data_IF_893204188873
#
_entry.id   IF_893204188873
#
_cell.length_a   1.000
_cell.length_b   1.000
_cell.length_c   1.000
_cell.angle_alpha   90.00
_cell.angle_beta   90.00
_cell.angle_gamma   90.00
#
_symmetry.space_group_name_H-M   'P 1'
#
loop_
_entity.id
_entity.type
_entity.pdbx_description
1 polymer ?
#
# COMPACT_ATOMS: atom_id res chain seq x y z
N UNK A 1 -26.78 66.43 -12.61
CA UNK A 1 -25.77 67.06 -11.89
C UNK A 1 -24.80 65.80 -11.21
N UNK A 2 -23.55 65.39 -12.16
CA UNK A 2 -22.71 64.39 -11.78
C UNK A 2 -21.83 64.85 -11.02
N UNK A 3 -21.48 64.96 -10.16
CA UNK A 3 -20.60 65.48 -8.52
C UNK A 3 -19.35 63.91 -9.18
N UNK A 4 -18.30 64.51 -10.45
CA UNK A 4 -17.25 63.79 -10.07
C UNK A 4 -16.74 63.75 -8.60
N UNK A 5 -16.30 62.64 -8.57
CA UNK A 5 -15.65 62.32 -7.68
C UNK A 5 -14.01 63.29 -7.70
N UNK A 6 -13.84 64.12 -6.25
CA UNK A 6 -12.49 63.99 -6.88
C UNK A 6 -11.44 63.04 -6.50
N UNK A 7 -10.65 62.19 -7.13
CA UNK A 7 -9.85 61.56 -7.41
C UNK A 7 -8.83 62.38 -6.30
N UNK A 8 -8.72 61.62 -4.91
CA UNK A 8 -7.67 62.39 -4.20
C UNK A 8 -6.48 61.07 -4.19
N UNK A 9 -5.51 61.81 -4.82
CA UNK A 9 -3.91 61.31 -5.26
C UNK A 9 -3.70 61.16 -3.45
N UNK A 10 -3.53 60.00 -2.82
CA UNK A 10 -2.52 60.11 -1.20
C UNK A 10 -1.09 59.09 -1.67
N UNK A 11 -0.03 59.56 -1.33
CA UNK A 11 0.97 58.99 -1.42
C UNK A 11 1.43 57.98 -0.17
N UNK A 12 1.72 56.74 -0.40
CA UNK A 12 2.89 56.33 0.58
C UNK A 12 3.74 55.62 0.52
N UNK A 13 4.50 55.32 1.19
CA UNK A 13 6.12 55.18 1.15
C UNK A 13 6.05 53.58 1.03
N UNK A 14 6.47 52.80 0.00
CA UNK A 14 6.66 51.72 0.08
C UNK A 14 8.42 51.57 0.14
N UNK A 15 8.94 50.14 0.36
CA UNK A 15 10.03 49.36 0.57
C UNK A 15 9.77 49.07 -1.41
N UNK A 16 11.53 48.96 -1.84
CA UNK A 16 11.59 48.80 -3.43
C UNK A 16 11.09 47.14 -3.65
N UNK A 17 10.90 46.59 -2.30
CA UNK A 17 11.15 44.88 -2.11
C UNK A 17 9.35 44.79 -2.54
N UNK A 18 8.82 45.27 -1.20
CA UNK A 18 7.08 45.27 -1.52
C UNK A 18 6.50 45.83 -2.55
N UNK A 19 7.33 47.07 -3.38
CA UNK A 19 6.41 47.56 -4.67
C UNK A 19 6.69 46.27 -5.76
N UNK A 20 8.11 45.81 -5.92
CA UNK A 20 8.28 44.47 -7.05
C UNK A 20 7.42 43.23 -6.79
N UNK A 21 6.97 43.00 -5.43
CA UNK A 21 5.91 41.93 -5.53
C UNK A 21 4.81 42.99 -5.88
N UNK A 22 4.29 43.74 -5.32
CA UNK A 22 2.71 44.42 -5.53
C UNK A 22 2.76 44.25 -7.68
N UNK A 23 3.92 44.63 -7.98
CA UNK A 23 4.09 45.09 -9.62
C UNK A 23 3.54 42.92 -9.88
N UNK A 24 4.50 42.08 -9.01
CA UNK A 24 4.48 41.04 -9.99
C UNK A 24 2.61 40.22 -9.45
N UNK A 25 2.42 40.74 -8.23
CA UNK A 25 1.53 39.62 -8.13
C UNK A 25 -0.20 40.57 -8.66
N UNK A 26 0.11 41.57 -9.12
CA UNK A 26 -0.91 42.83 -9.62
C UNK A 26 -0.95 42.03 -11.23
N UNK A 27 0.55 41.85 -11.50
CA UNK A 27 0.34 41.58 -13.01
C UNK A 27 -0.48 39.74 -12.81
N UNK A 28 0.04 39.24 -12.16
CA UNK A 28 -0.58 37.81 -11.54
C UNK A 28 -1.50 37.70 -12.15
N UNK A 29 -2.54 38.63 -11.19
CA UNK A 29 -4.21 38.23 -11.30
C UNK A 29 -4.33 39.13 -12.35
N UNK A 30 -4.02 39.63 -13.14
CA UNK A 30 -4.20 40.73 -13.80
C UNK A 30 -5.39 41.66 -13.47
N UNK A 31 -4.54 42.37 -12.30
CA UNK A 31 -5.17 43.81 -11.67
C UNK A 31 -3.99 44.82 -12.21
N UNK A 32 -4.59 46.12 -11.77
CA UNK A 32 -3.35 47.09 -11.89
C UNK A 32 -2.89 47.39 -10.41
N UNK A 33 -1.91 48.02 -10.04
CA UNK A 33 -1.04 47.83 -9.00
C UNK A 33 -1.95 48.84 -8.02
N UNK A 34 -2.67 49.72 -8.19
CA UNK A 34 -3.65 50.60 -7.62
C UNK A 34 -4.35 49.94 -7.20
N UNK A 35 -5.58 49.31 -8.11
CA UNK A 35 -6.66 48.36 -7.79
C UNK A 35 -6.45 47.10 -7.20
N UNK A 36 -5.46 46.37 -6.88
CA UNK A 36 -4.48 45.32 -5.94
C UNK A 36 -4.41 46.16 -4.48
N UNK A 37 -4.11 47.35 -4.87
CA UNK A 37 -3.62 47.60 -3.25
C UNK A 37 -4.65 48.41 -2.88
N UNK A 38 -5.67 48.63 -3.34
CA UNK A 38 -6.82 49.45 -2.76
C UNK A 38 -7.69 47.74 -2.22
N UNK A 39 -7.89 46.72 -3.14
CA UNK A 39 -8.61 45.80 -2.78
C UNK A 39 -7.89 44.97 -1.55
N UNK A 40 -6.65 44.56 -1.44
CA UNK A 40 -5.75 44.49 -0.16
C UNK A 40 -5.86 45.35 0.96
N UNK A 41 -6.05 46.64 0.40
CA UNK A 41 -5.67 47.45 2.15
C UNK A 41 -7.87 47.52 2.60
N UNK A 42 -8.41 47.41 1.75
CA UNK A 42 -10.22 47.04 1.67
C UNK A 42 -10.13 45.62 2.51
N UNK A 43 -9.81 45.00 1.84
CA UNK A 43 -9.66 43.38 2.19
C UNK A 43 -9.30 42.98 3.65
N UNK A 44 -8.04 43.45 4.44
CA UNK A 44 -7.88 44.19 5.82
C UNK A 44 -8.66 45.20 6.55
N UNK A 45 -9.05 45.72 6.20
CA UNK A 45 -9.29 46.80 6.84
C UNK A 45 -11.04 46.24 7.34
N UNK A 46 -11.38 46.16 6.29
CA UNK A 46 -13.09 45.46 6.63
C UNK A 46 -13.42 44.40 7.47
N UNK A 47 -12.27 43.64 7.18
CA UNK A 47 -12.23 41.94 8.14
C UNK A 47 -11.62 42.56 9.54
N UNK A 48 -11.28 43.61 9.92
CA UNK A 48 -10.51 43.81 11.07
C UNK A 48 -8.74 42.78 11.31
N UNK A 49 -8.58 42.88 9.87
CA UNK A 49 -7.44 41.59 9.86
C UNK A 49 -5.80 42.54 10.13
N UNK A 50 -5.61 42.03 10.76
CA UNK A 50 -4.42 42.56 11.34
C UNK A 50 -2.83 41.65 10.12
N UNK A 51 -2.36 42.28 9.36
CA UNK A 51 -1.50 41.87 8.18
C UNK A 51 -0.35 40.85 9.47
N UNK A 52 0.34 41.84 10.05
CA UNK A 52 1.66 40.84 10.93
C UNK A 52 1.43 40.17 12.07
N UNK A 53 -0.25 39.78 12.14
CA UNK A 53 -0.38 38.47 13.40
C UNK A 53 -0.69 37.59 12.64
N UNK A 54 -1.84 37.49 11.32
CA UNK A 54 -2.25 36.91 10.61
C UNK A 54 -1.17 35.68 10.01
N UNK A 55 0.01 36.26 9.41
CA UNK A 55 1.30 35.13 9.07
C UNK A 55 1.42 34.38 10.22
N UNK A 56 1.41 34.43 11.17
CA UNK A 56 2.24 33.94 12.27
C UNK A 56 1.08 33.15 12.85
N UNK A 57 -0.78 33.64 12.91
CA UNK A 57 -1.69 32.71 12.79
C UNK A 57 -1.95 31.46 11.40
N UNK A 58 -1.56 31.54 10.54
CA UNK A 58 -1.75 30.91 9.42
C UNK A 58 -0.65 29.80 9.87
N UNK A 59 0.54 30.31 10.07
CA UNK A 59 1.45 29.25 10.30
C UNK A 59 1.29 28.21 11.56
N UNK A 60 0.16 28.94 12.39
CA UNK A 60 -0.31 27.83 13.74
C UNK A 60 -1.05 27.16 13.43
N UNK A 61 -2.23 27.30 12.27
CA UNK A 61 -3.28 26.70 12.15
C UNK A 61 -3.01 25.37 11.26
N UNK A 62 -2.15 25.93 10.03
CA UNK A 62 -1.46 24.79 9.54
C UNK A 62 -1.17 23.63 10.57
N UNK A 63 0.06 24.09 11.29
CA UNK A 63 0.78 22.86 11.79
C UNK A 63 -0.24 22.21 12.86
N UNK A 64 -1.59 22.73 13.16
CA UNK A 64 -2.32 22.28 14.18
C UNK A 64 -3.36 21.24 13.00
N UNK A 65 -3.64 21.44 12.00
CA UNK A 65 -4.18 20.94 10.94
C UNK A 65 -3.09 19.54 10.73
N UNK A 66 -1.96 19.81 10.04
CA UNK A 66 -0.65 18.79 10.47
C UNK A 66 -0.88 17.55 11.61
N UNK A 67 -0.71 18.07 12.73
CA UNK A 67 -0.89 17.65 14.49
C UNK A 67 -2.12 16.59 14.29
N UNK A 68 -2.95 16.71 14.06
CA UNK A 68 -4.51 16.41 13.97
C UNK A 68 -4.48 15.26 13.01
N UNK A 69 -3.99 15.40 11.74
CA UNK A 69 -3.63 14.41 10.74
C UNK A 69 -3.02 13.56 10.92
N UNK A 70 -1.60 13.73 11.66
CA UNK A 70 -0.76 12.64 12.54
C UNK A 70 -1.26 11.65 13.22
N UNK A 71 -2.14 12.57 14.13
CA UNK A 71 -2.71 11.62 15.32
C UNK A 71 -3.30 10.60 14.56
N UNK A 72 -4.76 11.55 13.77
CA UNK A 72 -5.42 10.39 13.23
C UNK A 72 -5.11 9.27 12.76
N UNK A 73 -3.63 9.26 11.79
CA UNK A 73 -3.14 8.25 10.96
C UNK A 73 -2.28 7.43 12.09
N UNK A 74 -1.69 7.89 13.20
CA UNK A 74 -1.34 7.03 14.04
C UNK A 74 -2.22 6.49 14.83
N UNK A 75 -2.96 6.76 15.14
CA UNK A 75 -4.00 6.39 15.71
C UNK A 75 -4.80 4.75 15.02
N UNK A 76 -5.05 5.19 13.72
CA UNK A 76 -5.30 4.23 13.02
C UNK A 76 -4.44 2.89 12.72
N UNK A 77 -3.20 3.69 12.91
CA UNK A 77 -2.31 2.51 12.64
C UNK A 77 -2.44 1.60 13.48
N UNK A 78 -1.91 2.48 15.05
CA UNK A 78 -2.02 1.65 16.40
C UNK A 78 -3.16 0.63 16.57
N UNK A 79 -4.44 1.55 16.22
CA UNK A 79 -5.86 -0.06 16.09
C UNK A 79 -5.27 -1.14 15.04
N UNK A 80 -5.16 -0.90 14.09
CA UNK A 80 -4.68 -2.13 12.87
C UNK A 80 -3.74 -3.29 13.64
N UNK A 81 -2.52 -2.40 14.16
CA UNK A 81 -1.39 -3.25 14.60
C UNK A 81 -1.91 -4.01 15.96
N UNK A 82 -2.24 -3.46 16.89
CA UNK A 82 -3.20 -4.01 18.35
C UNK A 82 -4.28 -5.26 17.35
N UNK A 83 -5.31 -5.01 16.28
CA UNK A 83 -5.72 -5.42 15.63
C UNK A 83 -5.69 -6.93 15.19
N UNK A 84 -4.12 -7.01 14.32
CA UNK A 84 -3.66 -7.54 13.37
C UNK A 84 -2.58 -8.67 14.41
N UNK A 85 -2.22 -8.09 15.66
CA UNK A 85 -1.35 -8.85 16.80
C UNK A 85 -2.11 -9.80 17.61
N UNK A 86 -3.52 -9.11 17.74
CA UNK A 86 -4.71 -10.14 18.45
C UNK A 86 -4.93 -11.49 17.81
N UNK A 87 -4.88 -11.24 16.36
CA UNK A 87 -5.30 -12.48 15.59
C UNK A 87 -4.15 -13.31 15.24
N UNK A 88 -2.82 -12.63 15.14
CA UNK A 88 -2.36 -13.30 15.05
C UNK A 88 -1.53 -14.69 16.02
N UNK A 89 -1.55 -13.52 17.42
CA UNK A 89 -1.04 -14.47 18.64
C UNK A 89 -2.40 -15.48 18.92
N UNK A 90 -3.91 -15.38 18.44
CA UNK A 90 -4.98 -16.69 18.27
C UNK A 90 -4.69 -17.38 17.49
N UNK A 91 -3.84 -17.58 16.38
CA UNK A 91 -3.88 -18.63 15.43
C UNK A 91 -2.17 -18.99 15.67
N UNK A 92 -1.28 -18.38 16.46
CA UNK A 92 -0.26 -19.11 17.24
C UNK A 92 -0.32 -20.08 18.67
N UNK A 93 -1.34 -19.72 19.39
CA UNK A 93 -1.59 -19.95 20.16
C UNK A 93 -2.40 -21.65 19.86
N UNK A 94 -3.44 -21.57 19.00
CA UNK A 94 -4.18 -22.39 18.59
C UNK A 94 -3.35 -23.48 17.63
N UNK A 95 -2.18 -23.23 16.60
CA UNK A 95 -1.45 -24.08 16.26
C UNK A 95 -0.41 -25.06 17.75
N UNK A 96 0.04 -24.02 18.11
CA UNK A 96 0.53 -24.29 19.21
C UNK A 96 0.02 -25.92 20.26
N UNK A 97 -1.30 -25.50 20.30
CA UNK A 97 -2.42 -26.31 21.22
C UNK A 97 -2.66 -27.67 20.06
N UNK A 98 -2.87 -27.23 18.85
CA UNK A 98 -2.68 -28.35 18.13
C UNK A 98 -1.57 -29.33 17.53
N UNK A 99 -0.38 -28.62 17.66
CA UNK A 99 0.90 -29.38 17.55
C UNK A 99 1.14 -29.95 18.80
N UNK A 100 1.06 -30.00 19.80
CA UNK A 100 1.12 -30.42 20.86
C UNK A 100 -0.05 -31.59 21.33
N UNK A 101 -1.03 -31.56 20.33
CA UNK A 101 -1.98 -32.55 20.72
C UNK A 101 -1.94 -33.90 19.48
N UNK A 102 -1.18 -33.04 18.75
CA UNK A 102 -0.37 -34.47 17.72
C UNK A 102 0.34 -35.28 18.46
N UNK A 103 1.70 -34.03 18.78
CA UNK A 103 2.95 -34.79 19.58
C UNK A 103 2.19 -35.86 20.80
N UNK A 104 1.66 -35.82 21.56
CA UNK A 104 0.99 -36.09 22.70
C UNK A 104 0.14 -37.80 21.92
N UNK A 105 -0.50 -37.57 20.58
CA UNK A 105 -1.07 -38.17 19.80
C UNK A 105 -0.44 -39.46 19.33
N UNK A 106 0.78 -39.04 18.98
CA UNK A 106 2.16 -39.74 18.62
C UNK A 106 2.53 -40.40 19.22
N UNK A 107 2.77 -39.97 20.66
CA UNK A 107 3.71 -40.20 21.64
C UNK A 107 2.83 -41.32 22.21
N UNK A 108 1.58 -41.52 21.73
CA UNK A 108 0.56 -42.95 22.75
C UNK A 108 0.52 -43.69 21.58
N UNK A 109 0.42 -43.58 20.57
CA UNK A 109 0.42 -44.17 19.52
C UNK A 109 1.57 -45.27 19.05
N UNK A 110 2.53 -44.40 19.60
CA UNK A 110 4.29 -45.36 19.50
C UNK A 110 4.12 -45.91 21.09
N UNK A 111 3.44 -45.30 22.19
CA UNK A 111 3.77 -46.46 22.73
C UNK A 111 2.83 -47.56 23.04
N UNK A 112 2.00 -48.04 22.26
CA UNK A 112 1.24 -49.16 21.77
C UNK A 112 2.05 -50.04 21.03
N UNK A 113 2.83 -49.38 20.05
CA UNK A 113 3.49 -51.16 19.26
C UNK A 113 5.21 -51.07 19.88
N UNK A 114 5.27 -52.43 20.03
CA UNK A 114 6.65 -52.81 20.37
C UNK A 114 7.78 -51.85 19.53
N UNK A 115 9.03 -51.80 19.96
CA UNK A 115 10.37 -51.51 19.01
C UNK A 115 10.78 -51.87 17.89
N UNK A 116 10.47 -53.55 17.94
CA UNK A 116 10.54 -53.99 16.46
C UNK A 116 9.32 -53.59 15.08
N UNK A 117 8.13 -53.21 15.54
CA UNK A 117 7.22 -53.26 14.88
C UNK A 117 6.91 -51.60 14.34
N UNK A 118 7.51 -50.27 15.64
CA UNK A 118 8.18 -49.08 14.59
C UNK A 118 9.08 -49.16 13.78
N UNK A 119 10.44 -50.20 13.49
CA UNK A 119 11.32 -50.08 13.12
C UNK A 119 10.91 -50.99 11.44
N UNK A 120 9.89 -51.73 12.18
CA UNK A 120 9.59 -52.23 10.31
C UNK A 120 8.85 -51.09 9.55
N UNK A 121 7.62 -50.34 10.39
CA UNK A 121 6.76 -49.53 10.00
C UNK A 121 7.45 -48.53 9.43
N UNK A 122 8.52 -47.52 10.06
CA UNK A 122 9.08 -47.16 9.52
C UNK A 122 10.48 -47.30 8.31
N UNK A 123 10.88 -48.56 7.81
CA UNK A 123 11.31 -49.17 6.69
C UNK A 123 10.64 -48.72 5.71
N UNK A 124 9.20 -49.46 6.02
CA UNK A 124 8.38 -49.77 4.87
C UNK A 124 7.83 -48.52 4.45
N UNK A 125 7.62 -47.33 5.71
CA UNK A 125 6.90 -46.10 4.85
C UNK A 125 8.26 -45.24 4.55
N UNK A 126 9.29 -45.71 4.36
CA UNK A 126 10.56 -45.50 3.47
C UNK A 126 10.47 -45.30 2.02
N UNK A 127 10.26 -47.09 2.15
CA UNK A 127 10.31 -47.17 0.71
C UNK A 127 8.98 -46.91 0.30
N UNK A 128 7.89 -47.01 0.78
CA UNK A 128 6.56 -46.70 0.06
C UNK A 128 7.15 -45.12 0.09
N UNK A 129 7.52 -43.76 0.52
CA UNK A 129 7.86 -42.53 -0.13
C UNK A 129 8.97 -42.71 -1.36
N UNK A 130 9.62 -43.54 -1.48
CA UNK A 130 10.64 -43.56 -2.82
C UNK A 130 10.14 -43.96 -3.74
N UNK A 131 8.97 -45.26 -3.49
CA UNK A 131 8.60 -46.04 -4.40
C UNK A 131 6.91 -44.50 -5.20
N UNK A 132 6.63 -43.68 -4.28
CA UNK A 132 5.96 -42.77 -4.83
C UNK A 132 7.03 -41.52 -5.48
N UNK A 133 7.97 -41.08 -4.84
CA UNK A 133 8.40 -40.33 -5.49
C UNK A 133 8.79 -40.52 -6.78
N UNK A 134 9.26 -42.04 -6.75
CA UNK A 134 9.76 -42.63 -8.25
C UNK A 134 8.39 -42.60 -9.25
N UNK A 135 7.51 -42.81 -8.54
CA UNK A 135 6.44 -42.78 -9.59
C UNK A 135 5.61 -41.24 -10.23
N UNK A 136 6.08 -40.32 -9.04
CA UNK A 136 5.69 -39.23 -9.57
C UNK A 136 6.26 -38.70 -10.76
N UNK A 137 8.04 -38.60 -10.59
CA UNK A 137 9.05 -38.56 -11.24
C UNK A 137 8.66 -38.90 -12.77
N UNK A 138 8.23 -40.25 -12.96
CA UNK A 138 8.16 -41.46 -14.00
C UNK A 138 6.95 -40.40 -14.68
N UNK A 139 5.84 -39.90 -13.89
CA UNK A 139 4.37 -39.54 -14.64
C UNK A 139 4.45 -37.92 -15.10
N UNK A 140 6.02 -37.65 -14.25
CA UNK A 140 6.09 -36.08 -14.94
C UNK A 140 7.11 -36.75 -15.84
N UNK A 141 7.74 -37.16 -16.14
CA UNK A 141 8.35 -37.12 -17.52
C UNK A 141 7.58 -37.77 -18.01
N UNK A 142 6.68 -38.72 -18.22
CA UNK A 142 5.42 -38.94 -19.58
C UNK A 142 4.62 -38.10 -19.91
N UNK A 143 4.60 -37.16 -18.55
CA UNK A 143 3.57 -36.21 -18.97
C UNK A 143 4.61 -34.90 -19.68
N UNK A 144 5.98 -34.52 -19.69
CA UNK A 144 6.79 -33.70 -20.40
C UNK A 144 6.89 -34.23 -21.72
N UNK A 145 7.40 -35.82 -21.49
CA UNK A 145 7.75 -36.20 -23.29
C UNK A 145 6.24 -36.19 -24.35
N UNK A 146 5.03 -36.62 -23.63
CA UNK A 146 4.15 -36.30 -24.56
C UNK A 146 3.30 -34.87 -24.70
N UNK A 147 3.46 -33.72 -24.29
CA UNK A 147 3.58 -32.86 -23.71
C UNK A 147 4.62 -31.83 -25.34
N UNK A 148 5.56 -32.52 -25.25
CA UNK A 148 6.83 -32.39 -26.18
C UNK A 148 6.63 -32.77 -27.84
N UNK A 149 5.96 -33.99 -28.11
CA UNK A 149 5.07 -34.80 -29.26
C UNK A 149 4.08 -33.80 -29.60
N UNK A 150 2.95 -33.94 -28.44
CA UNK A 150 1.93 -32.84 -29.03
C UNK A 150 1.97 -31.52 -28.66
N UNK A 151 3.32 -30.44 -28.60
CA UNK A 151 3.60 -29.43 -29.08
C UNK A 151 3.15 -28.52 -30.24
N UNK A 152 2.01 -27.53 -30.25
CA UNK A 152 1.92 -26.68 -31.46
C UNK A 152 3.27 -26.55 -32.23
N UNK A 153 3.62 -27.05 -33.37
CA UNK A 153 4.67 -26.52 -34.15
C UNK A 153 5.45 -27.83 -34.93
N UNK A 154 5.41 -29.46 -34.41
CA UNK A 154 5.76 -30.48 -34.84
C UNK A 154 4.90 -31.00 -35.48
N UNK A 155 5.67 -31.13 -36.76
CA UNK A 155 4.75 -31.93 -37.93
C UNK A 155 4.75 -33.19 -37.95
N UNK A 156 2.99 -33.67 -38.01
CA UNK A 156 2.63 -35.08 -37.68
C UNK A 156 3.65 -35.73 -38.75
N UNK A 157 4.45 -36.94 -38.52
CA UNK A 157 5.28 -37.56 -39.37
C UNK A 157 4.05 -38.10 -39.90
N UNK A 158 3.09 -38.16 -41.18
CA UNK A 158 2.40 -38.72 -41.89
C UNK A 158 2.36 -40.38 -42.06
N UNK A 159 1.41 -40.53 -41.10
CA UNK A 159 0.80 -42.11 -41.08
C UNK A 159 0.51 -42.79 -43.15
N UNK A 160 1.28 -43.02 -43.29
CA UNK A 160 0.27 -43.58 -45.11
C UNK A 160 -0.77 -44.12 -44.91
N UNK A 161 -1.58 -44.09 -45.69
CA UNK A 161 -2.99 -44.68 -45.82
C UNK A 161 -2.84 -45.88 -45.86
N UNK A 162 -3.01 -47.13 -45.67
CA UNK A 162 -3.30 -48.20 -45.93
C UNK A 162 -3.96 -48.22 -47.61
N UNK A 163 -3.60 -49.28 -48.60
CA UNK A 163 -4.48 -49.49 -49.48
C UNK A 163 -4.90 -50.70 -49.63
N UNK A 164 -6.57 -50.33 -49.96
CA UNK A 164 -7.26 -51.46 -49.68
C UNK A 164 -7.42 -52.78 -50.91
N UNK A 165 -6.66 -53.83 -50.41
CA UNK A 165 -7.41 -55.18 -51.61
C UNK A 165 -7.33 -56.09 -51.03
#
# INVERSE_FOLDING_TARGET
MSKLEKTSTTSARLNAVTHHLLAKEAKRLGLSAIDYLDAAVNYFGTRGLNPVEIEAREGALIMQDIKRLGDRIFGYMQEQERGLLSVLLEELIRSRVTIDRVLRMEEIVLSTYKDEDLRSGKSKLKALREQNEGAITNQLKQIFDSAKENAPGKKKKSEQPKADT
#
